data_IF_514138684978
#
_entry.id   IF_514138684978
#
_cell.length_a   1.000
_cell.length_b   1.000
_cell.length_c   1.000
_cell.angle_alpha   90.00
_cell.angle_beta   90.00
_cell.angle_gamma   90.00
#
_symmetry.space_group_name_H-M   'P 1'
#
loop_
_entity.id
_entity.type
_entity.pdbx_description
1 polymer ?
#
# COMPACT_ATOMS: atom_id res chain seq x y z
N UNK A 1 -36.17 8.47 0.38
CA UNK A 1 -35.15 7.87 0.22
C UNK A 1 -34.05 8.53 -0.13
N UNK A 2 -33.34 7.89 0.70
CA UNK A 2 -31.81 8.97 1.01
C UNK A 2 -31.00 8.70 -0.40
N UNK A 3 -30.25 9.69 -0.91
CA UNK A 3 -29.24 9.72 -2.36
C UNK A 3 -28.02 8.91 -1.48
N UNK A 4 -27.42 7.81 -1.75
CA UNK A 4 -26.18 7.05 -1.82
C UNK A 4 -25.41 7.94 -2.71
N UNK A 5 -25.23 8.80 -2.26
CA UNK A 5 -23.77 9.91 -2.82
C UNK A 5 -22.63 9.29 -2.70
N UNK A 6 -22.13 8.34 -4.10
CA UNK A 6 -20.78 7.49 -4.07
C UNK A 6 -20.09 8.94 -3.40
N UNK A 7 -19.55 8.80 -2.17
CA UNK A 7 -18.33 9.60 -1.85
C UNK A 7 -17.20 9.11 -1.99
N UNK A 8 -16.75 9.38 -3.73
CA UNK A 8 -15.27 9.07 -3.75
C UNK A 8 -14.21 9.25 -2.18
N UNK A 9 -13.69 8.28 -2.09
CA UNK A 9 -12.69 8.60 -0.62
C UNK A 9 -11.27 9.29 -1.19
N UNK A 10 -11.12 10.44 -1.23
CA UNK A 10 -9.97 11.50 -1.50
C UNK A 10 -9.08 11.24 -0.29
N UNK A 11 -7.99 11.05 -0.29
CA UNK A 11 -6.43 12.00 0.76
C UNK A 11 -5.74 12.63 0.13
N UNK A 12 -5.66 13.32 1.14
CA UNK A 12 -4.27 14.42 0.53
C UNK A 12 -2.99 14.43 1.58
N UNK A 13 -1.89 14.57 0.44
CA UNK A 13 -0.65 13.99 1.37
C UNK A 13 0.23 15.23 0.59
N UNK A 14 1.01 15.83 1.73
CA UNK A 14 2.12 17.23 1.53
C UNK A 14 3.92 16.02 1.87
N UNK A 15 4.34 16.18 0.67
CA UNK A 15 5.80 15.35 0.48
C UNK A 15 6.57 16.69 0.18
N UNK A 16 7.31 16.72 1.06
CA UNK A 16 8.55 17.30 1.11
C UNK A 16 10.02 16.64 0.38
N UNK A 17 10.37 17.37 -1.12
CA UNK A 17 11.54 16.48 -2.01
C UNK A 17 12.47 17.25 -2.27
N UNK A 18 13.51 16.29 -1.72
CA UNK A 18 15.25 17.15 -2.24
C UNK A 18 14.89 16.80 -4.11
N UNK A 19 14.86 17.99 -4.77
CA UNK A 19 14.60 17.82 -6.25
C UNK A 19 16.36 17.45 -6.88
N UNK A 20 17.15 17.83 -6.12
CA UNK A 20 18.22 17.99 -6.78
C UNK A 20 19.14 16.56 -6.24
N UNK A 21 18.63 15.74 -5.20
CA UNK A 21 19.05 14.37 -5.24
C UNK A 21 17.60 13.43 -5.45
N UNK A 22 17.14 13.60 -5.78
CA UNK A 22 15.56 13.28 -6.36
C UNK A 22 15.26 12.28 -5.08
N UNK A 23 15.34 12.97 -4.19
CA UNK A 23 14.73 12.05 -2.74
C UNK A 23 13.59 12.90 -1.74
N UNK A 24 12.71 11.90 -1.51
CA UNK A 24 11.77 12.07 -0.79
C UNK A 24 12.05 12.18 0.89
N UNK A 25 12.25 13.21 1.33
CA UNK A 25 12.43 13.80 2.98
C UNK A 25 11.39 13.15 3.64
N UNK A 26 10.33 13.54 3.63
CA UNK A 26 9.45 13.65 4.65
C UNK A 26 7.83 13.71 3.87
N UNK A 27 7.19 12.81 4.23
CA UNK A 27 5.51 13.41 4.09
C UNK A 27 4.45 13.52 4.94
N UNK A 28 3.40 14.24 4.99
CA UNK A 28 2.83 14.89 5.93
C UNK A 28 1.25 14.34 5.64
N UNK A 29 0.73 13.41 6.32
CA UNK A 29 -0.69 12.80 6.02
C UNK A 29 -1.76 13.39 6.92
N UNK A 30 -2.66 12.89 6.81
CA UNK A 30 -4.02 13.12 7.39
C UNK A 30 -3.86 11.55 8.24
N UNK A 31 -4.44 11.65 9.30
CA UNK A 31 -5.08 10.67 10.24
C UNK A 31 -5.89 9.69 9.61
N UNK A 32 -6.85 9.84 8.82
CA UNK A 32 -7.83 8.95 8.08
C UNK A 32 -6.62 7.94 7.00
N UNK A 33 -5.55 8.55 6.35
CA UNK A 33 -5.03 8.27 5.82
C UNK A 33 -3.64 7.40 6.75
N UNK A 34 -3.27 8.13 7.69
CA UNK A 34 -2.56 7.20 8.74
C UNK A 34 -2.87 5.95 8.95
N UNK A 35 -4.52 5.76 9.46
CA UNK A 35 -4.86 4.59 9.90
C UNK A 35 -5.10 3.28 8.57
N UNK A 36 -5.56 3.72 7.73
CA UNK A 36 -5.76 2.99 6.24
C UNK A 36 -4.47 2.30 6.15
N UNK A 37 -3.12 3.46 6.05
CA UNK A 37 -1.68 2.66 6.32
C UNK A 37 -1.39 1.99 6.62
N UNK A 38 -1.75 1.92 8.07
CA UNK A 38 -1.63 1.59 9.37
C UNK A 38 -2.04 -0.33 9.26
N UNK A 39 -3.31 0.06 9.19
CA UNK A 39 -4.20 -1.39 8.93
C UNK A 39 -3.30 -2.64 7.42
N UNK A 40 -3.34 -1.67 6.82
CA UNK A 40 -2.12 -2.83 5.44
C UNK A 40 -0.89 -3.39 6.39
N UNK A 41 -0.31 -2.56 7.32
CA UNK A 41 0.94 -2.98 7.82
C UNK A 41 0.58 -3.64 9.38
N UNK A 42 -0.36 -3.39 9.70
CA UNK A 42 -0.85 -4.71 10.82
C UNK A 42 -1.32 -5.76 10.64
N UNK A 43 -1.64 -6.07 9.09
CA UNK A 43 -1.40 -7.47 8.56
C UNK A 43 -0.08 -8.06 9.05
N UNK A 44 0.03 -9.31 9.28
CA UNK A 44 1.29 -10.70 9.47
C UNK A 44 1.68 -10.07 7.56
N UNK A 45 2.70 -9.68 7.83
CA UNK A 45 3.34 -9.07 5.76
C UNK A 45 3.26 -10.58 5.10
N UNK A 46 3.62 -12.31 5.90
CA UNK A 46 3.59 -13.40 5.12
C UNK A 46 1.63 -13.22 4.71
N UNK A 47 1.19 -12.84 5.19
CA UNK A 47 -0.30 -12.85 4.84
C UNK A 47 -0.59 -11.43 3.52
N UNK A 48 -0.29 -10.73 3.34
CA UNK A 48 -0.37 -10.03 2.37
C UNK A 48 0.75 -10.66 1.06
N UNK A 49 1.48 -10.85 1.38
CA UNK A 49 2.07 -12.28 0.14
C UNK A 49 0.82 -13.51 -0.44
N UNK A 50 0.58 -13.70 0.24
CA UNK A 50 -0.10 -14.89 0.25
C UNK A 50 -1.73 -14.31 -0.97
N UNK A 51 -1.84 -12.81 0.08
CA UNK A 51 -3.59 -12.50 -0.69
C UNK A 51 -2.83 -11.99 -1.94
N UNK A 52 -1.81 -11.49 -2.05
CA UNK A 52 -1.60 -10.83 -3.55
C UNK A 52 -1.49 -11.76 -4.54
N UNK A 53 -0.43 -13.16 -4.28
CA UNK A 53 -0.66 -14.14 -5.16
C UNK A 53 -1.64 -14.42 -5.38
N UNK A 54 -2.62 -14.84 -4.45
CA UNK A 54 -3.71 -14.96 -4.88
C UNK A 54 -4.85 -14.29 -5.51
N UNK A 55 -4.55 -13.10 -5.55
CA UNK A 55 -5.30 -12.02 -6.26
C UNK A 55 -4.67 -12.07 -7.58
N UNK A 56 -3.62 -12.18 -7.93
CA UNK A 56 -3.33 -11.68 -9.48
C UNK A 56 -2.59 -13.45 -10.01
N UNK A 57 -3.40 -14.28 -9.18
CA UNK A 57 -2.76 -15.70 -9.77
C UNK A 57 -1.43 -16.37 -9.39
N UNK A 58 -1.89 -17.57 -8.98
CA UNK A 58 -0.19 -18.45 -8.23
C UNK A 58 0.46 -18.59 -9.44
N UNK A 59 0.59 -17.74 -10.99
CA UNK A 59 1.60 -17.76 -11.57
C UNK A 59 2.45 -16.41 -11.11
N UNK A 60 4.17 -17.33 -11.21
CA UNK A 60 5.20 -16.33 -10.46
C UNK A 60 5.34 -15.39 -11.12
N UNK A 61 4.97 -14.81 -12.49
CA UNK A 61 5.33 -14.16 -13.17
C UNK A 61 4.15 -12.56 -13.38
N UNK A 62 3.03 -12.76 -12.61
CA UNK A 62 2.05 -12.29 -12.81
C UNK A 62 1.56 -11.51 -11.41
N UNK A 63 2.24 -12.23 -10.07
CA UNK A 63 2.32 -11.95 -8.93
C UNK A 63 2.98 -10.52 -8.34
N UNK A 64 2.57 -9.35 -8.20
CA UNK A 64 3.46 -8.30 -7.89
C UNK A 64 5.23 -8.82 -6.63
N UNK A 65 6.31 -8.39 -7.26
CA UNK A 65 7.04 -8.55 -6.16
C UNK A 65 6.99 -7.36 -5.59
N UNK A 66 6.89 -7.88 -4.22
CA UNK A 66 7.20 -7.05 -3.30
C UNK A 66 8.64 -7.01 -2.84
N UNK A 67 9.68 -6.46 -3.30
CA UNK A 67 10.90 -6.48 -3.06
C UNK A 67 11.50 -7.47 -2.57
N UNK A 68 12.56 -7.45 -1.35
CA UNK A 68 12.56 -8.90 -0.37
C UNK A 68 11.72 -9.62 0.64
N UNK A 69 10.54 -9.26 0.26
CA UNK A 69 9.33 -10.00 1.10
C UNK A 69 8.89 -11.02 0.54
N UNK A 70 9.35 -10.81 -0.79
CA UNK A 70 8.39 -12.10 -1.73
C UNK A 70 9.50 -13.38 -1.65
N UNK A 71 10.97 -13.17 -1.76
CA UNK A 71 11.22 -14.08 -1.18
C UNK A 71 11.87 -14.92 0.05
N UNK A 72 11.82 -13.60 1.66
CA UNK A 72 11.13 -14.30 2.74
C UNK A 72 9.94 -15.28 2.90
N UNK A 73 8.97 -14.85 1.98
CA UNK A 73 7.73 -16.08 2.24
C UNK A 73 7.70 -16.91 1.15
N UNK A 74 8.72 -16.91 0.15
CA UNK A 74 8.31 -17.90 -0.51
C UNK A 74 9.26 -19.05 -0.79
N UNK A 75 10.07 -19.35 0.87
CA UNK A 75 11.03 -20.29 1.40
C UNK A 75 10.03 -21.43 1.53
#
# INVERSE_FOLDING_TARGET
MAEDANKDVSFSLKVMINKDKNKVLFALIDADFADVLLSFLTLPLGKIVKVLAKHYGEEEDRAPVVGSLTSLYNG
#
